data_IF_386023508497
#
_entry.id   IF_386023508497
#
_cell.length_a   1.000
_cell.length_b   1.000
_cell.length_c   1.000
_cell.angle_alpha   90.00
_cell.angle_beta   90.00
_cell.angle_gamma   90.00
#
_symmetry.space_group_name_H-M   'P 1'
#
loop_
_entity.id
_entity.type
_entity.pdbx_description
1 polymer ?
#
# COMPACT_ATOMS: atom_id res chain seq x y z
N UNK A 1 -1.19 -7.59 18.39
CA UNK A 1 -0.64 -7.16 17.48
C UNK A 1 -0.85 -8.72 16.33
N UNK A 2 -2.28 -8.88 16.02
CA UNK A 2 -2.02 -10.12 15.33
C UNK A 2 -2.08 -9.84 13.84
N UNK A 3 -1.16 -10.74 13.55
CA UNK A 3 -1.16 -11.09 11.56
C UNK A 3 -2.53 -10.54 10.93
N UNK A 4 -3.61 -10.83 11.79
CA UNK A 4 -4.85 -10.65 10.52
C UNK A 4 -4.94 -9.03 10.49
N UNK A 5 -4.68 -8.74 11.53
CA UNK A 5 -5.02 -7.33 11.60
C UNK A 5 -3.78 -6.19 10.58
N UNK A 6 -2.53 -6.79 10.57
CA UNK A 6 -1.72 -6.21 10.06
C UNK A 6 -1.89 -6.35 8.04
N UNK A 7 -1.87 -7.49 7.96
CA UNK A 7 -2.78 -8.07 6.62
C UNK A 7 -3.70 -7.08 6.14
N UNK A 8 -5.01 -7.41 6.77
CA UNK A 8 -6.11 -6.38 6.91
C UNK A 8 -5.79 -4.81 6.63
N UNK A 9 -5.25 -4.15 7.34
CA UNK A 9 -4.72 -2.71 6.96
C UNK A 9 -4.16 -3.03 5.35
N UNK A 10 -3.00 -3.59 5.07
CA UNK A 10 -2.08 -3.51 4.48
C UNK A 10 -3.22 -3.82 2.84
N UNK A 11 -4.43 -4.70 2.88
CA UNK A 11 -5.48 -4.78 2.09
C UNK A 11 -6.30 -3.18 2.24
N UNK A 12 -6.88 -2.57 3.43
CA UNK A 12 -6.98 -1.56 3.31
C UNK A 12 -6.62 -0.45 2.13
N UNK A 13 -4.85 -0.33 2.60
CA UNK A 13 -4.42 0.47 2.30
C UNK A 13 -4.21 0.54 0.39
N UNK A 14 -4.23 -0.63 0.31
CA UNK A 14 -4.17 -0.86 -1.56
C UNK A 14 -5.20 -0.34 -2.08
N UNK A 15 -6.67 -0.76 -1.26
CA UNK A 15 -8.03 -0.44 -1.90
C UNK A 15 -8.03 0.99 -2.04
N UNK A 16 -7.77 1.75 -1.34
CA UNK A 16 -7.53 3.24 -1.10
C UNK A 16 -6.53 3.61 -1.86
N UNK A 17 -5.40 3.17 -1.96
CA UNK A 17 -4.05 3.55 -2.83
C UNK A 17 -4.98 3.58 -5.08
N UNK A 18 -5.90 2.54 -4.62
CA UNK A 18 -6.56 1.97 -5.78
C UNK A 18 -7.41 3.18 -6.46
N UNK A 19 -8.31 3.25 -5.52
CA UNK A 19 -9.46 4.49 -5.33
C UNK A 19 -8.84 5.66 -5.65
N UNK A 20 -7.64 6.48 -5.24
CA UNK A 20 -6.96 7.37 -5.42
C UNK A 20 -6.63 7.61 -7.04
N UNK A 21 -5.85 6.80 -7.28
CA UNK A 21 -5.43 6.35 -9.13
C UNK A 21 -7.17 7.04 -10.06
N UNK A 22 -8.11 5.88 -9.40
CA UNK A 22 -9.11 6.08 -10.34
C UNK A 22 -10.24 7.57 -10.41
N UNK A 23 -9.79 7.98 -9.08
CA UNK A 23 -10.36 9.71 -8.99
C UNK A 23 -9.51 10.62 -9.21
N UNK A 24 -8.06 10.70 -9.15
CA UNK A 24 -6.77 10.84 -10.08
C UNK A 24 -7.30 11.29 -11.47
N UNK A 25 -7.87 10.11 -11.92
CA UNK A 25 -8.24 10.20 -13.52
C UNK A 25 -8.73 10.67 -13.80
N UNK A 26 -9.94 10.82 -13.35
CA UNK A 26 -11.04 11.35 -13.14
C UNK A 26 -11.11 13.02 -13.14
N UNK A 27 -10.41 13.14 -12.10
CA UNK A 27 -9.83 14.95 -11.30
C UNK A 27 -9.21 15.04 -13.16
N UNK A 28 -7.95 14.26 -13.67
CA UNK A 28 -7.53 14.88 -14.64
C UNK A 28 -8.35 14.97 -16.28
N UNK A 29 -9.82 14.49 -16.41
CA UNK A 29 -10.33 14.28 -17.46
C UNK A 29 -10.65 16.03 -17.39
N UNK A 30 -10.91 16.81 -16.27
CA UNK A 30 -11.36 17.98 -16.12
C UNK A 30 -10.03 19.28 -15.93
N UNK A 31 -9.21 18.51 -14.96
CA UNK A 31 -7.60 19.10 -15.08
C UNK A 31 -6.65 18.87 -15.40
N UNK A 32 -5.86 19.63 -16.70
CA UNK A 32 -5.39 19.07 -17.38
C UNK A 32 -4.34 19.97 -17.73
N UNK A 33 -4.41 20.83 -17.03
CA UNK A 33 -2.93 22.15 -16.72
C UNK A 33 -1.89 21.58 -16.83
N UNK A 34 -0.82 22.56 -16.55
CA UNK A 34 0.79 22.11 -16.28
C UNK A 34 1.04 22.50 -14.55
N UNK A 35 0.15 22.83 -13.65
CA UNK A 35 -0.25 22.31 -12.45
C UNK A 35 -0.49 21.10 -11.90
N UNK A 36 -1.77 20.57 -12.67
CA UNK A 36 -1.98 18.84 -12.49
C UNK A 36 -0.72 18.26 -12.66
N UNK A 37 -0.13 18.38 -13.67
CA UNK A 37 0.59 17.61 -13.95
C UNK A 37 1.99 17.55 -12.90
N UNK A 38 2.43 18.74 -12.01
CA UNK A 38 3.59 18.83 -11.06
C UNK A 38 2.78 18.31 -10.34
N UNK A 39 1.61 18.50 -9.64
CA UNK A 39 0.89 17.81 -8.49
C UNK A 39 1.08 16.40 -8.77
N UNK A 40 0.81 15.20 -9.85
CA UNK A 40 1.05 14.04 -10.32
C UNK A 40 2.31 13.42 -9.71
N UNK A 41 3.41 14.90 -10.11
CA UNK A 41 5.32 14.44 -10.05
C UNK A 41 5.52 14.53 -8.90
N UNK A 42 5.17 15.81 -7.85
CA UNK A 42 5.64 15.91 -6.59
C UNK A 42 4.97 15.33 -5.57
N UNK A 43 3.56 14.90 -5.64
CA UNK A 43 2.60 14.49 -4.59
C UNK A 43 2.45 12.98 -5.08
N UNK A 44 1.59 12.64 -6.14
CA UNK A 44 1.28 11.22 -6.29
C UNK A 44 2.08 9.84 -6.17
N UNK A 45 3.26 10.69 -7.63
CA UNK A 45 4.28 9.65 -7.46
C UNK A 45 5.24 9.18 -6.22
N UNK A 46 5.72 10.10 -5.71
CA UNK A 46 6.11 9.42 -4.34
C UNK A 46 5.61 8.99 -3.14
N UNK A 47 4.44 9.27 -3.31
CA UNK A 47 3.25 8.76 -2.38
C UNK A 47 3.05 7.69 -2.66
N UNK A 48 2.57 7.35 -4.08
CA UNK A 48 2.75 5.73 -4.36
C UNK A 48 4.00 4.71 -4.26
N UNK A 49 4.84 5.11 -4.59
CA UNK A 49 6.30 4.45 -3.97
C UNK A 49 6.34 4.13 -2.24
N UNK A 50 6.34 4.92 -1.73
CA UNK A 50 5.80 5.09 -0.33
C UNK A 50 5.27 3.60 -0.04
N UNK A 51 3.70 3.91 -0.40
CA UNK A 51 3.26 2.58 -0.56
C UNK A 51 3.52 1.35 -1.01
N UNK A 52 3.93 1.19 -1.83
CA UNK A 52 4.74 0.25 -2.22
C UNK A 52 5.46 -0.48 -1.47
N UNK A 53 6.30 0.64 -0.74
CA UNK A 53 7.21 -0.15 -0.11
C UNK A 53 6.93 -0.69 1.39
N UNK A 54 5.67 0.26 1.82
CA UNK A 54 5.14 -0.42 2.97
C UNK A 54 4.48 -1.21 2.52
N UNK A 55 3.97 -1.60 2.21
CA UNK A 55 2.97 -3.16 1.41
C UNK A 55 4.33 -4.38 1.39
N UNK A 56 5.02 -3.91 0.99
CA UNK A 56 6.39 -4.81 1.03
C UNK A 56 6.75 -5.43 2.44
N UNK A 57 7.16 -4.31 3.02
CA UNK A 57 7.28 -4.72 4.50
C UNK A 57 6.68 -5.58 4.89
N UNK A 58 5.11 -5.29 5.23
CA UNK A 58 4.19 -5.51 5.67
C UNK A 58 3.93 -6.76 5.02
N UNK A 59 4.30 -7.50 3.57
CA UNK A 59 4.31 -8.25 3.04
C UNK A 59 5.54 -9.73 3.79
N UNK A 60 6.52 -8.74 4.40
CA UNK A 60 7.60 -9.44 4.88
C UNK A 60 7.59 -9.92 6.05
N UNK A 61 7.03 -8.95 6.45
CA UNK A 61 6.46 -9.17 8.31
C UNK A 61 5.96 -10.22 8.32
N UNK A 62 4.90 -10.45 7.50
CA UNK A 62 3.78 -12.05 6.97
C UNK A 62 4.19 -12.65 7.42
N UNK A 63 5.76 -12.97 6.61
CA UNK A 63 6.11 -14.30 6.26
C UNK A 63 6.72 -14.68 7.38
N UNK A 64 7.72 -13.35 7.83
CA UNK A 64 8.56 -14.03 9.15
C UNK A 64 7.27 -14.16 10.24
N UNK A 65 6.08 -14.13 10.74
CA UNK A 65 5.33 -14.35 11.73
C UNK A 65 4.87 -15.57 11.18
N UNK A 66 4.59 -15.86 10.33
CA UNK A 66 3.88 -17.01 9.88
C UNK A 66 4.97 -17.93 9.99
N UNK A 67 6.05 -18.24 9.81
CA UNK A 67 7.64 -19.12 9.80
C UNK A 67 7.75 -19.03 11.40
N UNK A 68 7.91 -18.25 12.01
CA UNK A 68 7.86 -17.98 13.65
C UNK A 68 6.55 -19.15 14.05
N UNK A 69 5.93 -18.87 13.53
CA UNK A 69 4.52 -19.60 14.30
C UNK A 69 4.32 -21.09 14.11
N UNK A 70 4.96 -21.64 12.81
CA UNK A 70 4.95 -23.12 12.39
C UNK A 70 6.37 -23.43 12.99
N UNK A 71 7.66 -22.56 13.48
CA UNK A 71 8.72 -23.37 14.20
C UNK A 71 8.69 -23.39 15.61
N UNK A 72 7.66 -22.59 16.28
CA UNK A 72 6.99 -22.93 17.72
C UNK A 72 5.87 -24.21 17.45
N UNK A 73 5.38 -24.53 16.51
CA UNK A 73 3.98 -25.41 16.34
C UNK A 73 5.10 -26.91 16.20
N UNK A 74 6.34 -26.78 15.21
CA UNK A 74 6.88 -28.18 15.30
C UNK A 74 7.60 -28.38 16.48
N UNK A 75 8.01 -27.22 17.26
CA UNK A 75 8.65 -28.10 18.53
C UNK A 75 7.83 -28.68 19.68
N UNK A 76 6.72 -28.29 19.41
CA UNK A 76 5.86 -29.25 20.54
C UNK A 76 5.67 -30.63 20.45
#
# INVERSE_FOLDING_TARGET
MSLCELTGGAKRLQKATKLLKEQWARTREHWQDQTAAKFEEDHLQPLGERIKLALAAVGRLAEVFDEAEKQLSDQQ
#
